data_IF_873548163317
#
_entry.id   IF_873548163317
#
_cell.length_a   1.000
_cell.length_b   1.000
_cell.length_c   1.000
_cell.angle_alpha   90.00
_cell.angle_beta   90.00
_cell.angle_gamma   90.00
#
_symmetry.space_group_name_H-M   'P 1'
#
loop_
_entity.id
_entity.type
_entity.pdbx_description
1 polymer ?
#
# COMPACT_ATOMS: atom_id res chain seq x y z
N UNK A 1 83.78 -12.86 -0.84
CA UNK A 1 82.95 -13.42 0.60
C UNK A 1 80.91 -14.10 -0.03
N UNK A 2 81.31 -14.81 0.06
CA UNK A 2 79.97 -15.90 -0.17
C UNK A 2 78.67 -15.89 0.81
N UNK A 3 77.57 -15.37 0.30
CA UNK A 3 75.90 -15.98 1.10
C UNK A 3 76.05 -16.95 2.26
N UNK A 4 74.98 -16.11 2.60
CA UNK A 4 73.98 -17.06 3.84
C UNK A 4 72.48 -16.35 3.67
N UNK A 5 71.61 -17.58 2.31
CA UNK A 5 70.95 -17.20 2.45
C UNK A 5 69.87 -17.33 4.00
N UNK A 6 68.52 -16.89 4.38
CA UNK A 6 67.48 -17.53 5.56
C UNK A 6 66.49 -17.30 4.63
N UNK A 7 65.84 -18.34 4.02
CA UNK A 7 64.75 -18.93 3.47
C UNK A 7 63.27 -18.85 4.83
N UNK A 8 62.68 -18.00 5.15
CA UNK A 8 61.11 -18.32 5.63
C UNK A 8 60.70 -19.21 5.25
N UNK A 9 60.47 -20.48 5.52
CA UNK A 9 59.56 -21.68 4.82
C UNK A 9 58.07 -21.22 5.78
N UNK A 10 57.10 -21.79 4.99
CA UNK A 10 55.77 -22.07 5.20
C UNK A 10 55.19 -21.62 6.85
N UNK A 11 54.12 -20.84 6.29
CA UNK A 11 52.57 -22.00 6.60
C UNK A 11 51.54 -21.34 5.44
N UNK A 12 51.15 -21.86 4.33
CA UNK A 12 50.41 -22.08 3.44
C UNK A 12 49.06 -22.56 4.66
N UNK A 13 48.12 -22.66 4.01
CA UNK A 13 46.65 -23.24 4.81
C UNK A 13 45.96 -21.98 5.59
N UNK A 14 44.64 -21.14 5.54
CA UNK A 14 43.86 -21.34 4.30
C UNK A 14 43.22 -20.56 4.29
N UNK A 15 42.15 -19.80 3.43
CA UNK A 15 41.27 -19.19 2.90
C UNK A 15 41.10 -19.26 1.79
N UNK A 16 41.54 -20.17 1.11
CA UNK A 16 40.93 -20.13 -0.55
C UNK A 16 39.80 -20.98 -0.57
N UNK A 17 38.57 -20.12 -1.04
CA UNK A 17 37.45 -20.61 -0.62
C UNK A 17 36.08 -20.52 0.01
N UNK A 18 35.83 -19.22 -0.08
CA UNK A 18 34.75 -18.31 0.57
C UNK A 18 34.49 -16.61 -1.05
N UNK A 19 34.78 -16.77 -1.86
CA UNK A 19 34.26 -15.78 -2.79
C UNK A 19 33.29 -16.09 -3.47
N UNK A 20 32.21 -17.22 -3.20
CA UNK A 20 31.36 -17.29 -3.77
C UNK A 20 30.72 -16.13 -4.48
N UNK A 21 30.62 -16.50 -5.82
CA UNK A 21 29.55 -15.71 -7.00
C UNK A 21 28.20 -14.38 -5.98
N UNK A 22 29.24 -13.18 -5.94
CA UNK A 22 27.98 -12.21 -5.42
C UNK A 22 27.24 -12.16 -6.97
N UNK A 23 25.99 -12.99 -6.94
CA UNK A 23 25.27 -12.72 -7.85
C UNK A 23 24.81 -11.44 -8.15
N UNK A 24 25.23 -10.53 -8.69
CA UNK A 24 24.74 -9.51 -8.88
C UNK A 24 23.31 -9.76 -10.11
N UNK A 25 22.88 -10.61 -9.20
CA UNK A 25 21.30 -10.41 -9.62
C UNK A 25 20.48 -8.83 -9.72
N UNK A 26 20.82 -8.40 -11.43
CA UNK A 26 19.90 -7.20 -11.45
C UNK A 26 18.72 -7.60 -10.69
N UNK A 27 18.36 -6.70 -9.78
CA UNK A 27 16.87 -7.28 -8.81
C UNK A 27 15.91 -6.90 -9.84
N UNK A 28 14.98 -7.78 -10.38
CA UNK A 28 14.00 -7.39 -11.63
C UNK A 28 13.46 -5.54 -11.02
N UNK A 29 13.03 -4.70 -11.68
CA UNK A 29 12.22 -3.75 -11.25
C UNK A 29 11.15 -3.75 -10.39
N UNK A 30 11.63 -3.79 -9.27
CA UNK A 30 10.09 -3.94 -8.28
C UNK A 30 9.09 -3.28 -9.14
N UNK A 31 8.07 -4.02 -9.92
CA UNK A 31 6.90 -3.34 -9.90
C UNK A 31 6.28 -2.89 -8.77
N UNK A 32 6.16 -1.71 -8.69
CA UNK A 32 5.37 -0.98 -7.58
C UNK A 32 4.32 -1.48 -7.87
N UNK A 33 3.30 -2.14 -7.17
CA UNK A 33 1.82 -2.58 -7.57
C UNK A 33 1.68 -0.96 -7.06
N UNK A 34 0.98 -0.15 -7.83
CA UNK A 34 0.18 0.63 -7.31
C UNK A 34 -1.48 0.19 -7.04
N UNK A 35 -1.46 0.91 -5.86
CA UNK A 35 -3.18 0.75 -5.33
C UNK A 35 -3.72 1.89 -4.99
N UNK A 36 -4.69 2.02 -5.10
CA UNK A 36 -5.63 2.97 -4.87
C UNK A 36 -6.75 2.30 -3.68
N UNK A 37 -6.61 3.34 -2.49
CA UNK A 37 -7.60 2.75 -1.32
C UNK A 37 -8.49 4.40 -0.97
N UNK A 38 -9.97 3.50 -1.23
CA UNK A 38 -11.11 4.47 -0.56
C UNK A 38 -11.97 3.86 0.70
N UNK A 39 -12.14 5.36 1.20
CA UNK A 39 -12.33 5.03 2.89
C UNK A 39 -13.76 5.54 2.81
N UNK A 40 -14.66 5.55 3.21
CA UNK A 40 -16.18 6.28 3.55
C UNK A 40 -16.54 5.91 4.77
N UNK A 41 -17.01 6.87 5.22
CA UNK A 41 -17.23 6.97 7.18
C UNK A 41 -17.73 8.08 7.09
N UNK A 42 -19.15 8.10 7.94
CA UNK A 42 -19.68 9.20 8.44
C UNK A 42 -18.55 10.03 10.13
N UNK A 43 -18.76 11.02 10.08
CA UNK A 43 -18.74 11.75 11.64
C UNK A 43 -19.54 13.02 11.94
N UNK A 44 -20.53 12.82 12.69
CA UNK A 44 -21.83 13.25 12.99
C UNK A 44 -22.76 13.00 11.99
N UNK A 45 -23.33 14.46 11.28
CA UNK A 45 -24.20 14.03 10.77
C UNK A 45 -23.43 14.36 8.64
N UNK A 46 -21.89 13.94 8.76
CA UNK A 46 -21.10 14.76 7.62
C UNK A 46 -20.92 13.52 7.26
N UNK A 47 -21.06 13.10 6.04
CA UNK A 47 -20.30 12.01 4.97
C UNK A 47 -19.23 12.02 4.33
N UNK A 48 -18.05 11.36 4.79
CA UNK A 48 -16.57 12.13 3.99
C UNK A 48 -16.36 10.58 2.96
N UNK A 49 -15.52 10.79 1.97
CA UNK A 49 -15.10 10.13 1.00
C UNK A 49 -13.27 10.40 1.36
N UNK A 50 -12.48 9.74 1.70
CA UNK A 50 -11.25 9.58 1.69
C UNK A 50 -10.40 8.66 0.87
N UNK A 51 -9.60 9.06 -0.63
CA UNK A 51 -9.03 8.39 -1.36
C UNK A 51 -7.58 9.10 -1.74
N UNK A 52 -6.86 7.71 -0.90
CA UNK A 52 -5.51 7.68 -1.72
C UNK A 52 -4.86 7.22 -2.71
N UNK A 53 -4.24 7.47 -3.69
CA UNK A 53 -3.68 6.61 -4.89
C UNK A 53 -1.88 6.79 -4.96
N UNK A 54 -1.75 5.64 -5.24
CA UNK A 54 -0.21 4.97 -4.83
C UNK A 54 0.78 5.71 -3.57
N UNK A 55 0.76 6.50 -3.67
CA UNK A 55 2.20 7.03 -3.22
C UNK A 55 1.84 8.78 -2.59
N UNK A 56 0.36 9.25 -3.35
CA UNK A 56 -0.26 10.36 -3.35
C UNK A 56 -0.84 11.01 -2.18
N UNK A 57 -1.08 12.32 -1.47
CA UNK A 57 -1.62 12.38 -0.45
C UNK A 57 -3.01 12.01 -0.97
N UNK A 58 -3.54 11.60 0.57
CA UNK A 58 -4.99 10.93 1.25
C UNK A 58 -5.81 12.56 0.75
N UNK A 59 -6.82 12.60 -0.81
CA UNK A 59 -7.80 13.86 -0.48
C UNK A 59 -9.13 13.06 0.61
N UNK A 60 -9.45 13.63 1.08
CA UNK A 60 -10.45 13.55 1.77
C UNK A 60 -11.77 14.83 1.60
N UNK A 61 -12.88 14.42 1.36
CA UNK A 61 -13.67 15.20 1.07
C UNK A 61 -15.10 15.22 1.63
N UNK A 62 -15.53 15.77 2.12
CA UNK A 62 -17.41 15.73 2.21
C UNK A 62 -18.02 15.18 1.19
N UNK A 63 -19.16 14.71 1.37
CA UNK A 63 -20.62 14.86 0.01
C UNK A 63 -21.56 14.24 0.92
N UNK A 64 -22.66 14.91 0.29
CA UNK A 64 -23.65 15.02 0.23
C UNK A 64 -24.70 13.61 -0.55
N UNK A 65 -25.33 13.18 0.46
CA UNK A 65 -26.59 12.44 -0.15
C UNK A 65 -27.22 12.88 -1.27
N UNK A 66 -26.76 12.44 -2.62
CA UNK A 66 -28.15 12.40 -3.69
C UNK A 66 -29.71 11.89 -3.53
N UNK A 67 -29.34 10.74 -2.40
CA UNK A 67 -30.96 10.16 -2.35
C UNK A 67 -31.59 10.62 -0.86
N UNK A 68 -32.13 11.74 -0.41
CA UNK A 68 -32.50 11.56 0.91
C UNK A 68 -33.51 10.51 1.69
N UNK A 69 -33.85 9.56 1.26
CA UNK A 69 -35.00 8.84 2.04
C UNK A 69 -33.85 7.68 2.17
N UNK A 70 -32.19 7.38 1.74
CA UNK A 70 -31.96 6.01 2.05
C UNK A 70 -30.96 6.16 2.68
N UNK A 71 -30.81 5.37 3.98
CA UNK A 71 -30.06 5.65 5.29
C UNK A 71 -28.72 5.57 4.85
N UNK A 72 -28.29 4.73 3.69
CA UNK A 72 -26.76 4.68 3.39
C UNK A 72 -27.26 4.77 1.64
N UNK A 73 -26.98 6.12 0.92
CA UNK A 73 -26.51 6.78 0.07
C UNK A 73 -25.54 6.24 -0.71
N UNK A 74 -25.45 5.22 -1.32
CA UNK A 74 -24.11 4.43 -2.21
C UNK A 74 -23.62 5.21 -3.43
N UNK A 75 -24.16 6.12 -3.84
CA UNK A 75 -24.44 6.39 -5.23
C UNK A 75 -22.79 7.45 -6.07
N UNK A 76 -22.53 8.53 -4.55
CA UNK A 76 -21.49 9.12 -3.95
C UNK A 76 -20.49 8.38 -4.52
N UNK A 77 -20.15 6.75 -3.43
CA UNK A 77 -18.95 6.30 -3.60
C UNK A 77 -19.36 5.39 -4.67
N UNK A 78 -19.98 5.07 -5.53
CA UNK A 78 -20.18 3.85 -6.61
C UNK A 78 -19.26 4.75 -7.68
N UNK A 79 -19.72 6.37 -7.72
CA UNK A 79 -19.00 7.28 -8.93
C UNK A 79 -17.36 7.05 -8.94
N UNK A 80 -17.12 7.45 -7.82
CA UNK A 80 -15.95 7.24 -7.27
C UNK A 80 -14.99 5.93 -7.92
N UNK A 81 -15.61 4.65 -6.95
CA UNK A 81 -15.12 3.19 -7.47
C UNK A 81 -15.12 3.49 -9.34
N UNK A 82 -16.31 3.81 -10.01
CA UNK A 82 -15.98 4.25 -11.12
C UNK A 82 -14.58 4.79 -11.97
N UNK A 83 -14.69 5.82 -11.43
CA UNK A 83 -13.76 6.87 -11.61
C UNK A 83 -12.26 5.80 -11.95
N UNK A 84 -12.21 5.42 -10.61
CA UNK A 84 -11.23 4.65 -10.11
C UNK A 84 -10.79 3.19 -11.31
N UNK A 85 -12.01 2.52 -11.87
CA UNK A 85 -11.94 1.55 -13.02
C UNK A 85 -11.61 2.46 -14.07
N UNK A 86 -12.24 3.56 -14.54
CA UNK A 86 -11.64 4.25 -15.82
C UNK A 86 -10.03 4.39 -15.87
N UNK A 87 -9.49 4.94 -14.42
CA UNK A 87 -8.68 4.78 -14.52
C UNK A 87 -7.18 3.73 -14.63
N UNK A 88 -7.83 2.66 -14.78
CA UNK A 88 -7.02 0.70 -14.93
C UNK A 88 -6.82 0.58 -13.71
N UNK A 89 -7.88 1.19 -12.00
CA UNK A 89 -7.85 0.14 -11.01
C UNK A 89 -9.37 -0.88 -10.88
N UNK A 90 -8.69 -1.80 -10.36
CA UNK A 90 -9.51 -2.71 -10.28
C UNK A 90 -9.81 -3.56 -8.80
N UNK A 91 -10.71 -3.14 -8.15
CA UNK A 91 -11.47 -3.91 -7.00
C UNK A 91 -10.83 -5.09 -6.48
N UNK A 92 -10.27 -5.37 -5.27
CA UNK A 92 -9.45 -6.24 -5.22
C UNK A 92 -9.86 -6.40 -3.77
N UNK A 93 -10.49 -5.50 -3.03
CA UNK A 93 -11.17 -6.04 -1.83
C UNK A 93 -12.07 -4.81 -1.51
N UNK A 94 -13.19 -5.26 -0.55
CA UNK A 94 -14.21 -4.68 0.01
C UNK A 94 -14.00 -5.14 1.44
N UNK A 95 -14.05 -4.34 2.44
CA UNK A 95 -14.13 -4.93 3.48
C UNK A 95 -15.51 -3.58 4.07
N UNK A 96 -15.92 -4.30 5.31
CA UNK A 96 -17.55 -3.09 5.91
C UNK A 96 -16.70 -3.53 7.60
N UNK A 97 -16.72 -2.65 8.51
CA UNK A 97 -16.54 -1.96 10.00
C UNK A 97 -16.98 -1.52 10.54
N UNK A 98 -18.02 -1.52 12.02
CA UNK A 98 -18.41 -0.79 12.91
C UNK A 98 -17.41 -0.14 14.14
N UNK A 99 -17.28 1.38 14.11
CA UNK A 99 -15.98 1.59 14.68
C UNK A 99 -16.88 1.78 16.01
N UNK A 100 -16.89 1.06 17.14
CA UNK A 100 -18.10 1.11 18.49
C UNK A 100 -17.74 2.29 19.04
N UNK A 101 -19.36 2.55 19.67
CA UNK A 101 -19.39 4.34 20.37
C UNK A 101 -18.08 4.29 21.32
N UNK A 102 -17.86 5.28 21.48
CA UNK A 102 -17.31 6.01 22.98
C UNK A 102 -15.81 5.38 22.87
N UNK A 103 -14.70 5.41 21.48
CA UNK A 103 -13.77 5.59 21.50
C UNK A 103 -13.25 6.88 21.47
N UNK A 104 -11.93 7.65 21.93
CA UNK A 104 -12.33 8.98 22.06
C UNK A 104 -11.33 10.23 21.12
N UNK A 105 -11.08 9.16 20.33
CA UNK A 105 -10.49 9.99 18.84
C UNK A 105 -11.66 10.22 17.34
N UNK A 106 -12.32 11.82 17.54
CA UNK A 106 -12.93 12.37 16.52
C UNK A 106 -14.06 11.44 15.30
N UNK A 107 -14.54 10.33 15.31
CA UNK A 107 -14.65 9.44 14.27
C UNK A 107 -16.12 9.07 15.41
N UNK A 108 -17.30 9.53 15.24
CA UNK A 108 -18.60 9.55 15.92
C UNK A 108 -18.70 8.07 16.00
N UNK A 109 -18.55 6.80 17.02
CA UNK A 109 -18.62 5.74 16.88
C UNK A 109 -20.18 5.17 16.73
N UNK A 110 -20.97 3.57 16.06
CA UNK A 110 -21.46 3.70 15.90
C UNK A 110 -22.16 3.42 14.27
N UNK A 111 -21.61 4.41 13.43
CA UNK A 111 -21.33 4.15 12.32
C UNK A 111 -20.53 3.45 11.36
N UNK A 112 -21.17 2.88 9.99
CA UNK A 112 -20.32 2.04 9.40
C UNK A 112 -19.21 2.90 8.77
N UNK A 113 -18.15 2.03 8.49
CA UNK A 113 -16.93 2.23 7.60
C UNK A 113 -16.37 1.60 6.94
N UNK A 114 -16.38 1.85 5.30
CA UNK A 114 -16.18 1.02 4.64
C UNK A 114 -14.51 1.55 4.00
N UNK A 115 -13.85 0.37 3.42
CA UNK A 115 -12.96 0.36 2.80
C UNK A 115 -13.48 -0.20 1.66
N UNK A 116 -12.71 0.28 0.53
CA UNK A 116 -12.55 -0.62 -1.05
C UNK A 116 -10.86 -0.20 -1.26
N UNK A 117 -10.15 -1.56 -1.58
CA UNK A 117 -9.32 -1.42 -1.87
C UNK A 117 -8.90 -1.76 -3.26
N UNK A 118 -8.57 -1.27 -4.25
CA UNK A 118 -8.18 -1.30 -5.92
C UNK A 118 -6.68 -1.87 -5.82
N UNK A 119 -6.12 -2.64 -6.88
CA UNK A 119 -4.92 -2.76 -7.53
C UNK A 119 -4.81 -2.57 -9.12
N UNK A 120 -3.77 -1.53 -9.92
CA UNK A 120 -3.63 -1.30 -11.05
C UNK A 120 -3.72 -2.54 -11.69
N UNK A 121 -4.45 -2.27 -12.87
CA UNK A 121 -4.43 -3.63 -13.73
C UNK A 121 -2.91 -3.33 -14.40
N UNK A 122 -2.29 -4.65 -14.44
CA UNK A 122 -1.19 -4.74 -15.32
C UNK A 122 -1.68 -4.75 -17.09
N UNK A 123 -1.15 -3.68 -17.96
CA UNK A 123 -1.61 -3.75 -19.00
C UNK A 123 -0.74 -5.02 -19.82
N UNK A 124 -1.63 -6.31 -20.37
CA UNK A 124 -1.10 -7.64 -21.03
C UNK A 124 -0.72 -7.18 -22.09
#
# INVERSE_FOLDING_TARGET
>A
MQKILIPIITSLIGIAGLVGFISTEKAAPARTEDYAVLNVFQDGKRNYISLTVGSNPTQQREFHREKTEQRYDLAPILREMENLNQQGFELVNSSTAIIPAGVPDEITGGNPFYTFTFKRKLQK
#
